data_IF_603844095911
#
_entry.id   IF_603844095911
#
_cell.length_a   1.000
_cell.length_b   1.000
_cell.length_c   1.000
_cell.angle_alpha   90.00
_cell.angle_beta   90.00
_cell.angle_gamma   90.00
#
_symmetry.space_group_name_H-M   'P 1'
#
loop_
_entity.id
_entity.type
_entity.pdbx_description
1 polymer ?
#
# COMPACT_ATOMS: atom_id res chain seq x y z
N UNK A 1 47.84 -54.26 -46.46
CA UNK A 1 47.87 -52.54 -47.29
C UNK A 1 46.47 -51.94 -46.63
N UNK A 2 46.58 -51.07 -45.75
CA UNK A 2 45.59 -50.59 -44.30
C UNK A 2 44.29 -50.83 -44.88
N UNK A 3 43.38 -50.81 -43.95
CA UNK A 3 41.83 -50.77 -43.90
C UNK A 3 41.51 -49.20 -44.13
N UNK A 4 40.80 -48.70 -45.15
CA UNK A 4 39.82 -47.53 -45.51
C UNK A 4 38.89 -47.31 -45.01
N UNK A 5 38.84 -47.26 -42.97
CA UNK A 5 36.84 -47.58 -43.25
C UNK A 5 36.91 -45.67 -42.36
N UNK A 6 36.56 -45.06 -43.43
CA UNK A 6 36.07 -43.20 -43.39
C UNK A 6 35.14 -43.85 -43.80
N UNK A 7 33.36 -43.38 -42.82
CA UNK A 7 32.34 -43.13 -43.55
C UNK A 7 32.32 -41.12 -43.93
N UNK A 8 31.91 -41.23 -44.93
CA UNK A 8 31.62 -39.81 -44.65
C UNK A 8 30.56 -39.37 -44.11
N UNK A 9 30.42 -38.54 -43.03
CA UNK A 9 29.22 -38.32 -42.61
C UNK A 9 28.71 -37.10 -43.52
N UNK A 10 27.44 -37.19 -43.56
CA UNK A 10 26.85 -36.00 -44.43
C UNK A 10 26.41 -34.81 -44.63
N UNK A 11 27.68 -34.47 -45.74
CA UNK A 11 27.74 -33.03 -45.46
C UNK A 11 26.14 -32.03 -45.83
N UNK A 12 25.69 -32.78 -46.52
CA UNK A 12 24.36 -32.05 -46.63
C UNK A 12 23.67 -31.69 -45.58
N UNK A 13 23.39 -32.96 -44.90
CA UNK A 13 22.67 -32.53 -43.37
C UNK A 13 22.93 -31.53 -42.67
N UNK A 14 24.44 -31.52 -42.79
CA UNK A 14 25.05 -30.71 -41.83
C UNK A 14 25.38 -29.14 -42.52
N UNK A 15 25.37 -29.33 -43.76
CA UNK A 15 25.04 -28.02 -44.12
C UNK A 15 23.72 -27.39 -44.34
N UNK A 16 22.90 -28.42 -44.25
CA UNK A 16 21.20 -27.76 -43.34
C UNK A 16 20.91 -27.50 -42.05
N UNK A 17 21.75 -27.53 -41.24
CA UNK A 17 21.96 -27.93 -39.58
C UNK A 17 22.36 -26.22 -39.67
N UNK A 18 23.50 -26.17 -40.30
CA UNK A 18 24.41 -24.68 -40.17
C UNK A 18 23.54 -23.56 -40.85
N UNK A 19 22.83 -23.65 -42.02
CA UNK A 19 22.00 -22.41 -42.18
C UNK A 19 21.00 -22.01 -41.30
N UNK A 20 20.26 -22.94 -40.56
CA UNK A 20 18.99 -23.13 -39.67
C UNK A 20 19.59 -22.63 -38.69
N UNK A 21 20.95 -22.70 -37.93
CA UNK A 21 21.82 -22.58 -37.20
C UNK A 21 22.09 -20.61 -37.30
N UNK A 22 22.36 -20.17 -38.84
CA UNK A 22 22.63 -19.11 -38.77
C UNK A 22 21.46 -17.87 -38.85
N UNK A 23 20.42 -18.43 -39.43
CA UNK A 23 19.04 -18.47 -39.17
C UNK A 23 18.84 -17.60 -38.06
N UNK A 24 18.75 -18.73 -37.19
CA UNK A 24 18.15 -18.29 -35.72
C UNK A 24 19.79 -17.00 -34.84
N UNK A 25 20.66 -17.45 -35.16
CA UNK A 25 21.36 -16.50 -34.41
C UNK A 25 21.26 -14.97 -35.04
N UNK A 26 20.93 -15.19 -36.42
CA UNK A 26 20.55 -14.04 -37.06
C UNK A 26 19.26 -13.01 -36.38
N UNK A 27 18.53 -13.51 -36.25
CA UNK A 27 16.85 -13.36 -35.92
C UNK A 27 17.41 -13.47 -34.43
N UNK A 28 17.99 -13.81 -33.67
CA UNK A 28 18.73 -13.12 -32.38
C UNK A 28 19.26 -12.18 -32.09
N UNK A 29 20.32 -11.93 -33.09
CA UNK A 29 21.00 -10.59 -33.00
C UNK A 29 20.05 -9.66 -33.67
N UNK A 30 19.29 -9.42 -34.49
CA UNK A 30 18.73 -8.47 -34.17
C UNK A 30 17.29 -8.00 -33.75
N UNK A 31 16.89 -8.95 -32.80
CA UNK A 31 15.96 -8.90 -31.87
C UNK A 31 16.65 -8.18 -30.49
N UNK A 32 18.02 -8.51 -30.47
CA UNK A 32 19.09 -8.10 -29.58
C UNK A 32 19.16 -6.55 -30.03
N UNK A 33 19.51 -6.16 -31.13
CA UNK A 33 19.91 -4.76 -31.43
C UNK A 33 18.34 -3.66 -31.76
N UNK A 34 17.23 -4.42 -31.78
CA UNK A 34 16.02 -3.64 -32.16
C UNK A 34 15.26 -3.35 -30.20
N UNK A 35 16.21 -4.18 -29.17
CA UNK A 35 15.92 -3.79 -27.70
C UNK A 35 17.00 -3.03 -27.40
N UNK A 36 18.10 -2.95 -28.07
CA UNK A 36 19.22 -2.24 -27.49
C UNK A 36 19.26 -0.50 -27.91
N UNK A 37 18.20 -0.43 -29.41
CA UNK A 37 18.28 1.29 -29.44
C UNK A 37 16.29 1.58 -28.94
N UNK A 38 16.34 0.43 -28.60
CA UNK A 38 14.80 1.01 -27.71
C UNK A 38 15.19 1.08 -26.27
N UNK A 39 16.09 0.43 -25.56
CA UNK A 39 16.23 0.97 -24.46
C UNK A 39 17.36 2.18 -24.72
N UNK A 40 18.43 2.60 -25.48
CA UNK A 40 19.18 3.62 -25.65
C UNK A 40 17.85 5.08 -25.84
N UNK A 41 16.26 4.42 -26.35
CA UNK A 41 15.57 6.02 -26.44
C UNK A 41 15.04 6.14 -24.73
N UNK A 42 15.17 5.34 -24.34
CA UNK A 42 14.10 4.88 -23.03
C UNK A 42 14.18 6.49 -22.06
N UNK A 43 12.93 6.94 -21.86
CA UNK A 43 12.68 8.41 -20.93
C UNK A 43 11.45 7.84 -20.18
N UNK A 44 11.87 8.02 -18.46
CA UNK A 44 10.94 8.04 -17.79
C UNK A 44 9.94 9.47 -17.27
N UNK A 45 8.81 9.47 -17.82
CA UNK A 45 7.95 10.09 -17.71
C UNK A 45 8.12 10.63 -16.30
N UNK A 46 8.14 9.73 -15.23
CA UNK A 46 8.14 10.28 -13.72
C UNK A 46 9.46 11.50 -13.71
N UNK A 47 10.70 11.06 -14.22
CA UNK A 47 11.85 11.91 -14.09
C UNK A 47 11.91 13.41 -15.08
N UNK A 48 10.72 13.40 -15.74
CA UNK A 48 10.46 14.22 -17.06
C UNK A 48 9.63 15.18 -16.22
N UNK A 49 8.50 14.87 -16.22
CA UNK A 49 7.20 15.46 -15.41
C UNK A 49 7.25 16.17 -13.92
N UNK A 50 8.03 15.17 -13.18
CA UNK A 50 8.23 15.29 -11.47
C UNK A 50 9.53 15.60 -10.84
N UNK A 51 9.62 16.95 -10.47
CA UNK A 51 10.51 16.74 -9.55
C UNK A 51 10.21 17.02 -7.79
N UNK A 52 11.35 15.77 -7.57
CA UNK A 52 11.28 15.22 -6.51
C UNK A 52 11.56 16.31 -5.31
N UNK A 53 10.79 16.50 -4.31
CA UNK A 53 11.61 17.75 -3.52
C UNK A 53 11.69 16.99 -1.87
N UNK A 54 11.02 15.60 -1.68
CA UNK A 54 11.35 15.22 -0.41
C UNK A 54 10.78 13.63 -0.61
N UNK A 55 11.43 12.59 0.37
CA UNK A 55 10.91 11.23 0.52
C UNK A 55 9.93 11.32 1.52
N UNK A 56 8.65 11.18 1.51
CA UNK A 56 7.39 11.30 2.24
C UNK A 56 7.68 9.26 3.24
N UNK A 57 7.58 8.56 2.49
CA UNK A 57 8.08 7.32 3.25
C UNK A 57 8.66 6.39 2.10
N UNK A 58 9.01 5.35 3.01
CA UNK A 58 9.38 4.11 2.14
C UNK A 58 9.07 2.78 2.70
N UNK A 59 8.53 2.06 2.29
CA UNK A 59 8.27 0.54 3.12
C UNK A 59 8.10 -0.42 2.05
N UNK A 60 7.01 -1.81 2.48
CA UNK A 60 7.39 -2.75 1.95
C UNK A 60 6.29 -2.62 0.46
N UNK A 61 5.55 -1.62 0.49
CA UNK A 61 4.08 -1.44 -0.43
C UNK A 61 4.93 -0.47 -1.91
N UNK A 62 6.15 0.26 -1.32
CA UNK A 62 7.14 1.19 -2.81
C UNK A 62 7.40 2.36 -1.94
N UNK A 63 7.96 2.99 -2.86
CA UNK A 63 8.50 4.43 -2.01
C UNK A 63 7.28 5.63 -2.56
N UNK A 64 7.35 6.42 -1.64
CA UNK A 64 6.65 7.70 -1.65
C UNK A 64 7.18 8.89 -1.96
N UNK A 65 6.97 10.14 -2.49
CA UNK A 65 7.62 10.86 -2.79
C UNK A 65 6.68 12.32 -2.76
N UNK A 66 7.27 12.82 -2.01
CA UNK A 66 6.64 14.60 -2.37
C UNK A 66 7.52 15.14 -3.72
N UNK A 67 6.75 15.89 -4.30
CA UNK A 67 6.90 16.20 -5.81
C UNK A 67 6.43 17.50 -6.49
N UNK A 68 6.92 18.01 -7.21
CA UNK A 68 5.90 19.87 -7.95
C UNK A 68 6.33 18.61 -9.10
N UNK A 69 4.98 18.94 -10.20
CA UNK A 69 4.89 18.79 -11.48
C UNK A 69 5.04 19.64 -11.92
N UNK A 70 5.99 19.86 -13.21
CA UNK A 70 6.95 20.28 -14.53
C UNK A 70 5.87 21.30 -15.38
N UNK A 71 4.67 20.84 -15.85
CA UNK A 71 3.90 21.03 -16.33
C UNK A 71 2.32 22.21 -15.61
N UNK A 72 2.37 21.78 -14.62
CA UNK A 72 0.56 22.68 -13.93
C UNK A 72 1.26 23.01 -12.36
N UNK A 73 2.49 23.27 -12.44
CA UNK A 73 3.15 24.16 -10.90
C UNK A 73 2.28 23.04 -9.19
N UNK A 74 1.55 21.96 -9.67
CA UNK A 74 0.64 21.18 -8.73
C UNK A 74 1.56 20.59 -7.92
N UNK A 75 1.66 20.50 -6.71
CA UNK A 75 2.11 19.40 -5.33
C UNK A 75 1.59 18.37 -5.24
N UNK A 76 2.10 17.21 -5.02
CA UNK A 76 1.61 15.90 -5.48
C UNK A 76 2.40 14.96 -4.68
N UNK A 77 1.73 13.92 -3.87
CA UNK A 77 2.45 12.79 -3.40
C UNK A 77 2.39 11.59 -5.03
N UNK A 78 3.80 11.12 -5.36
CA UNK A 78 3.68 10.13 -6.14
C UNK A 78 4.16 8.66 -5.39
N UNK A 79 3.34 7.95 -5.12
CA UNK A 79 3.70 6.01 -5.28
C UNK A 79 4.62 5.65 -6.06
N UNK A 80 5.16 4.90 -6.21
CA UNK A 80 6.33 4.38 -7.22
C UNK A 80 6.43 2.65 -6.29
N UNK A 81 5.84 1.35 -7.15
CA UNK A 81 5.84 0.58 -6.44
C UNK A 81 6.63 -0.58 -7.78
N UNK A 82 7.73 -0.81 -6.91
CA UNK A 82 8.23 -2.34 -7.78
C UNK A 82 7.32 -3.26 -7.73
N UNK A 83 6.95 -4.14 -8.65
CA UNK A 83 6.31 -5.96 -9.41
C UNK A 83 6.89 -6.60 -10.29
N UNK A 84 7.53 -7.71 -10.19
CA UNK A 84 7.90 -8.41 -11.08
C UNK A 84 7.45 -8.12 -12.57
N UNK A 85 8.15 -8.36 -13.60
CA UNK A 85 7.68 -8.13 -15.09
C UNK A 85 6.90 -9.12 -15.51
N UNK A 86 5.64 -9.97 -14.50
CA UNK A 86 4.96 -10.87 -14.93
C UNK A 86 3.46 -9.95 -15.25
N UNK A 87 3.40 -10.01 -16.16
CA UNK A 87 1.76 -9.37 -16.67
C UNK A 87 0.38 -9.57 -15.97
N UNK A 88 0.29 -11.37 -15.16
CA UNK A 88 -0.78 -10.90 -14.12
C UNK A 88 -0.13 -10.40 -13.17
N UNK A 89 0.76 -10.37 -12.12
CA UNK A 89 1.19 -9.54 -11.06
C UNK A 89 0.76 -7.56 -11.83
N UNK A 90 1.24 -7.15 -12.58
CA UNK A 90 1.05 -6.15 -12.84
C UNK A 90 -0.33 -5.77 -13.19
N UNK A 91 -0.97 -6.45 -13.77
CA UNK A 91 -2.80 -6.36 -14.16
C UNK A 91 -3.06 -6.56 -12.42
N UNK A 92 -2.73 -7.58 -11.23
CA UNK A 92 -3.64 -7.93 -10.37
C UNK A 92 -3.36 -6.24 -9.53
N UNK A 93 -1.90 -5.50 -9.77
CA UNK A 93 -1.75 -4.63 -8.68
C UNK A 93 -2.52 -3.55 -9.51
N UNK A 94 -2.75 -3.05 -10.72
CA UNK A 94 -3.46 -1.93 -11.35
C UNK A 94 -4.92 -2.47 -11.41
N UNK A 95 -5.43 -3.57 -10.93
CA UNK A 95 -7.05 -3.50 -10.53
C UNK A 95 -7.25 -3.32 -9.35
N UNK A 96 -6.23 -3.38 -8.53
CA UNK A 96 -6.37 -2.27 -7.24
C UNK A 96 -6.17 -1.17 -7.04
N UNK A 97 -5.09 -0.71 -7.81
CA UNK A 97 -5.26 1.09 -8.18
C UNK A 97 -6.32 1.40 -8.65
N UNK A 98 -7.07 0.79 -9.55
CA UNK A 98 -8.15 1.18 -10.25
C UNK A 98 -9.39 1.15 -9.09
N UNK A 99 -9.21 0.31 -8.33
CA UNK A 99 -10.52 0.01 -7.35
C UNK A 99 -10.61 1.47 -6.56
N UNK A 100 -9.32 1.67 -5.72
CA UNK A 100 -8.84 2.92 -5.30
C UNK A 100 -9.58 4.75 -5.63
N UNK A 101 -9.04 4.41 -7.48
CA UNK A 101 -9.36 5.25 -7.79
C UNK A 101 -10.92 5.96 -8.25
N UNK A 102 -11.33 4.60 -7.94
CA UNK A 102 -12.70 4.97 -8.26
C UNK A 102 -13.88 5.28 -6.92
N UNK A 103 -13.18 5.30 -5.60
CA UNK A 103 -13.72 6.23 -4.66
C UNK A 103 -13.51 7.47 -4.56
N UNK A 104 -14.85 8.28 -4.65
CA UNK A 104 -14.68 9.23 -4.26
C UNK A 104 -15.49 10.07 -3.41
N UNK A 105 -14.63 10.16 -2.25
CA UNK A 105 -15.30 10.75 -0.25
C UNK A 105 -14.24 11.88 -0.17
N UNK A 106 -14.93 12.96 0.72
CA UNK A 106 -13.80 13.83 1.69
C UNK A 106 -13.05 13.19 1.96
N UNK A 107 -12.98 11.76 2.98
CA UNK A 107 -12.02 11.69 3.65
C UNK A 107 -11.66 10.61 3.42
N UNK A 108 -11.48 9.93 2.13
CA UNK A 108 -10.43 9.31 1.72
C UNK A 108 -9.38 9.87 -0.08
N UNK A 109 -8.28 9.46 0.05
CA UNK A 109 -7.11 10.15 -0.19
C UNK A 109 -7.78 10.35 -2.28
N UNK A 110 -7.17 11.42 -3.02
CA UNK A 110 -8.26 11.58 -4.04
C UNK A 110 -6.47 11.04 -4.64
N UNK A 111 -7.35 10.32 -6.17
CA UNK A 111 -6.10 9.74 -6.97
C UNK A 111 -6.32 10.71 -8.19
N UNK A 112 -5.08 10.65 -8.51
CA UNK A 112 -5.67 11.55 -9.79
C UNK A 112 -4.90 10.89 -11.22
N UNK A 113 -3.59 9.80 -11.29
CA UNK A 113 -3.28 9.37 -12.41
C UNK A 113 -2.45 8.18 -12.09
N UNK A 114 -1.99 7.15 -12.91
CA UNK A 114 -1.85 6.11 -12.99
C UNK A 114 -0.83 5.52 -14.15
N UNK A 115 0.19 5.34 -14.43
CA UNK A 115 1.37 4.80 -15.11
C UNK A 115 2.16 3.84 -14.27
N UNK A 116 2.77 3.20 -15.74
CA UNK A 116 3.69 2.30 -15.86
C UNK A 116 5.45 2.62 -16.56
N UNK A 117 5.87 2.17 -15.75
CA UNK A 117 7.10 2.43 -16.45
C UNK A 117 8.33 1.20 -16.54
N UNK A 118 9.02 0.34 -17.72
CA UNK A 118 9.68 -0.36 -17.78
C UNK A 118 11.10 0.09 -18.34
N UNK A 119 12.01 0.27 -17.24
CA UNK A 119 13.05 0.75 -17.63
C UNK A 119 14.57 -0.33 -17.66
N UNK A 120 14.98 0.51 -18.66
CA UNK A 120 16.49 -0.70 -18.51
C UNK A 120 17.05 -1.03 -17.62
N UNK A 121 17.56 -2.46 -18.07
CA UNK A 121 18.72 -2.37 -16.24
C UNK A 121 19.56 -1.82 -16.23
N UNK A 122 19.71 -1.17 -14.79
CA UNK A 122 20.12 -0.71 -14.23
C UNK A 122 20.27 0.87 -14.27
N UNK A 123 19.06 1.22 -14.86
CA UNK A 123 18.63 2.68 -15.38
C UNK A 123 18.47 3.52 -14.03
N UNK A 124 17.38 2.47 -13.40
CA UNK A 124 16.09 3.25 -12.42
C UNK A 124 17.48 3.00 -10.90
N UNK A 125 18.25 2.50 -11.12
CA UNK A 125 19.35 2.60 -10.14
C UNK A 125 20.12 4.18 -9.69
N UNK A 126 20.43 4.26 -11.21
CA UNK A 126 21.64 5.20 -11.57
C UNK A 126 19.93 6.61 -11.04
N UNK A 127 18.86 6.29 -11.44
CA UNK A 127 18.07 7.35 -11.43
C UNK A 127 17.65 7.75 -9.94
N UNK A 128 17.61 6.59 -9.32
CA UNK A 128 17.52 6.45 -7.75
C UNK A 128 18.37 7.44 -7.18
N UNK A 129 20.05 7.55 -7.50
CA UNK A 129 20.89 7.55 -7.02
C UNK A 129 21.27 9.70 -7.19
N UNK A 130 20.99 9.74 -8.21
CA UNK A 130 20.61 11.34 -8.34
C UNK A 130 19.25 11.80 -7.58
N UNK A 131 18.07 11.01 -7.49
CA UNK A 131 17.04 11.67 -6.71
C UNK A 131 17.87 11.77 -4.76
N UNK A 132 18.75 10.46 -4.46
CA UNK A 132 19.15 10.62 -3.18
C UNK A 132 20.08 11.67 -3.20
N UNK A 133 20.55 12.33 -4.23
CA UNK A 133 21.93 13.20 -4.10
C UNK A 133 21.22 14.64 -4.04
N UNK A 134 20.21 14.68 -4.73
CA UNK A 134 19.46 16.60 -4.39
C UNK A 134 18.77 16.46 -3.78
N UNK A 135 18.26 15.50 -3.01
CA UNK A 135 17.27 15.48 -1.64
C UNK A 135 18.16 15.47 -0.20
N UNK A 136 17.83 16.18 0.40
CA UNK A 136 18.54 16.03 1.90
C UNK A 136 18.07 14.70 2.42
N UNK A 137 18.66 13.66 1.80
CA UNK A 137 18.57 12.73 2.73
C UNK A 137 19.47 11.46 3.22
N UNK A 138 19.49 11.06 4.63
CA UNK A 138 20.15 10.19 5.29
C UNK A 138 20.59 8.48 4.58
N UNK A 139 19.25 8.71 3.50
CA UNK A 139 19.17 7.09 3.30
C UNK A 139 20.08 6.90 2.06
N UNK A 140 20.91 6.00 2.04
CA UNK A 140 21.79 5.10 0.75
C UNK A 140 20.96 4.61 -0.35
N UNK A 141 19.90 4.02 -0.26
CA UNK A 141 18.60 3.65 -1.39
C UNK A 141 17.42 3.94 -1.25
N UNK A 142 16.49 3.89 -2.12
CA UNK A 142 15.34 4.55 -2.16
C UNK A 142 14.02 2.83 -2.12
N UNK A 143 14.39 1.82 -2.87
CA UNK A 143 13.78 0.77 -2.70
C UNK A 143 14.95 -0.52 -2.86
N UNK A 144 14.28 -1.58 -2.77
CA UNK A 144 14.81 -2.74 -3.02
C UNK A 144 14.24 -3.50 -4.27
N UNK A 145 14.04 -3.58 -5.26
CA UNK A 145 13.79 -4.38 -6.27
C UNK A 145 15.16 -5.55 -7.56
N UNK A 146 13.93 -6.24 -7.79
CA UNK A 146 14.93 -7.35 -9.03
C UNK A 146 15.21 -6.73 -10.14
N UNK A 147 16.53 -6.97 -10.74
CA UNK A 147 16.61 -6.92 -12.18
C UNK A 147 15.16 -6.77 -12.81
N UNK A 148 15.50 -6.33 -14.29
CA UNK A 148 14.02 -5.91 -14.80
C UNK A 148 12.75 -5.68 -13.78
N UNK A 149 12.53 -5.04 -13.08
CA UNK A 149 11.09 -4.75 -12.00
C UNK A 149 10.43 -3.75 -12.95
N UNK A 150 9.02 -3.95 -12.95
CA UNK A 150 8.28 -2.67 -13.84
C UNK A 150 8.01 -1.80 -13.06
N UNK A 151 7.97 -0.87 -12.89
CA UNK A 151 7.27 0.21 -11.83
C UNK A 151 5.90 0.52 -12.06
N UNK A 152 5.32 0.76 -11.25
CA UNK A 152 3.83 1.59 -11.39
C UNK A 152 3.89 3.00 -10.46
N UNK A 153 3.44 3.93 -11.02
CA UNK A 153 3.34 5.25 -10.53
C UNK A 153 2.12 5.42 -10.03
N UNK A 154 1.53 6.46 -9.33
CA UNK A 154 0.03 6.48 -8.39
C UNK A 154 0.21 7.99 -8.36
N UNK A 155 -0.02 8.95 -9.07
CA UNK A 155 -0.19 10.40 -8.36
C UNK A 155 -1.23 10.69 -7.51
N UNK A 156 -1.14 10.87 -6.34
CA UNK A 156 -2.42 11.37 -5.24
C UNK A 156 -1.99 12.83 -5.00
N UNK A 157 -3.34 13.33 -4.11
CA UNK A 157 -2.98 14.56 -3.88
C UNK A 157 -1.95 14.33 -2.42
N UNK A 158 -1.09 15.56 -2.23
CA UNK A 158 -0.31 15.82 -1.34
C UNK A 158 -0.98 16.16 -0.09
N UNK A 159 -0.29 15.40 1.20
CA UNK A 159 -1.59 15.87 2.75
C UNK A 159 0.05 16.07 3.38
N UNK A 160 -0.33 16.69 4.69
CA UNK A 160 0.72 17.71 5.14
C UNK A 160 1.55 16.42 6.19
N UNK A 161 0.64 15.62 7.07
CA UNK A 161 1.77 14.48 7.68
C UNK A 161 0.49 13.27 8.09
N UNK A 162 1.22 12.24 8.58
CA UNK A 162 0.11 11.27 9.05
C UNK A 162 -0.62 11.41 10.58
N UNK A 163 -1.12 10.67 10.54
CA UNK A 163 -1.96 10.57 12.17
C UNK A 163 -0.50 9.92 12.60
N UNK A 164 0.30 8.92 12.41
CA UNK A 164 1.47 8.50 13.58
C UNK A 164 1.97 9.41 13.83
N UNK A 165 2.65 10.43 13.00
CA UNK A 165 3.53 11.71 13.17
C UNK A 165 2.76 12.56 14.48
N UNK A 166 1.47 12.69 14.02
CA UNK A 166 0.61 13.76 14.58
C UNK A 166 0.74 12.88 16.20
N UNK A 167 0.32 11.66 16.46
CA UNK A 167 0.51 11.29 17.71
C UNK A 167 1.80 11.54 18.11
N UNK A 168 2.95 11.28 17.77
CA UNK A 168 4.69 10.72 18.29
C UNK A 168 4.70 12.27 19.00
N UNK A 169 4.39 13.43 17.96
CA UNK A 169 4.17 14.97 18.50
C UNK A 169 3.45 15.35 19.13
N UNK A 170 2.58 15.02 19.69
CA UNK A 170 1.59 14.95 20.38
C UNK A 170 1.14 14.24 21.86
N UNK A 171 2.06 13.87 22.67
CA UNK A 171 2.43 12.51 23.36
C UNK A 171 1.84 13.46 25.01
N UNK A 172 0.94 14.65 25.33
CA UNK A 172 0.14 14.72 26.53
C UNK A 172 -1.17 15.33 26.10
N UNK A 173 -2.12 14.56 27.15
CA UNK A 173 -3.07 14.61 27.41
C UNK A 173 -4.04 15.57 26.63
N UNK A 174 -4.14 17.03 27.05
CA UNK A 174 -4.45 18.29 26.54
C UNK A 174 -4.11 18.60 25.52
N UNK A 175 -3.09 17.84 24.52
CA UNK A 175 -3.24 17.90 23.23
C UNK A 175 -4.00 17.33 22.59
N UNK A 176 -5.13 16.32 23.28
CA UNK A 176 -5.54 14.98 22.66
C UNK A 176 -7.17 15.31 23.00
N UNK A 177 -7.91 16.65 22.59
CA UNK A 177 -9.08 16.68 23.54
C UNK A 177 -10.33 16.36 22.96
N UNK A 178 -11.32 15.49 23.48
CA UNK A 178 -12.06 14.47 23.18
C UNK A 178 -12.86 14.31 22.58
N UNK A 179 -13.38 16.17 22.13
CA UNK A 179 -14.32 16.32 20.84
C UNK A 179 -13.50 16.23 19.67
N UNK A 180 -12.48 16.90 19.65
CA UNK A 180 -11.83 16.43 18.37
C UNK A 180 -11.58 15.21 18.03
N UNK A 181 -10.54 14.34 18.84
CA UNK A 181 -10.54 13.00 18.60
C UNK A 181 -11.75 12.20 18.14
N UNK A 182 -12.84 12.78 18.94
CA UNK A 182 -14.30 11.94 18.28
C UNK A 182 -14.33 12.43 16.42
N UNK A 183 -14.14 13.81 16.61
CA UNK A 183 -14.45 14.27 14.96
C UNK A 183 -13.69 13.69 13.83
N UNK A 184 -12.19 13.42 14.17
CA UNK A 184 -11.22 12.67 13.32
C UNK A 184 -11.68 11.11 13.36
N UNK A 185 -12.41 10.52 14.43
CA UNK A 185 -12.73 9.28 14.23
C UNK A 185 -13.96 9.22 13.45
N UNK A 186 -15.08 10.06 13.51
CA UNK A 186 -16.23 10.14 13.04
C UNK A 186 -15.94 10.44 11.06
N UNK A 187 -14.68 11.19 10.83
CA UNK A 187 -14.19 10.97 9.72
C UNK A 187 -13.27 9.80 9.35
N UNK A 188 -12.76 9.11 10.04
CA UNK A 188 -12.53 8.01 9.28
C UNK A 188 -13.42 6.97 9.49
N UNK A 189 -14.17 6.69 10.31
CA UNK A 189 -15.69 6.00 9.85
C UNK A 189 -16.64 6.18 8.48
N UNK A 190 -16.78 7.71 8.24
CA UNK A 190 -17.33 7.87 7.34
C UNK A 190 -16.38 7.22 5.88
N UNK A 191 -15.29 7.06 5.95
CA UNK A 191 -14.13 6.98 5.18
C UNK A 191 -14.27 5.07 4.71
N UNK A 192 -14.29 4.66 5.79
CA UNK A 192 -14.68 3.45 5.84
C UNK A 192 -15.89 2.44 5.42
N UNK A 193 -16.78 3.13 5.90
CA UNK A 193 -18.44 3.39 5.47
C UNK A 193 -18.21 3.13 3.79
N UNK A 194 -17.62 4.28 3.32
CA UNK A 194 -17.70 4.46 1.38
C UNK A 194 -16.68 2.93 1.39
N UNK A 195 -15.61 2.65 1.50
CA UNK A 195 -14.67 1.51 1.31
C UNK A 195 -15.45 0.17 1.46
N UNK A 196 -16.62 -0.01 2.55
CA UNK A 196 -17.44 -1.43 2.81
C UNK A 196 -18.60 -1.07 1.89
N UNK A 197 -19.18 0.19 1.71
CA UNK A 197 -20.51 0.19 0.58
C UNK A 197 -19.87 -0.19 -0.65
N UNK A 198 -18.62 -0.01 -1.08
CA UNK A 198 -18.02 -0.40 -2.93
C UNK A 198 -17.74 -1.73 -2.07
N UNK A 199 -18.00 -2.69 -1.39
CA UNK A 199 -17.36 -4.23 -1.04
C UNK A 199 -16.13 -4.52 -1.23
N UNK A 200 -15.45 -3.44 -0.63
CA UNK A 200 -14.12 -3.69 -0.14
C UNK A 200 -13.52 -3.87 0.86
N UNK A 201 -12.84 -4.66 1.65
CA UNK A 201 -12.15 -4.07 2.85
C UNK A 201 -10.72 -3.83 3.18
N UNK A 202 -10.46 -2.65 3.65
CA UNK A 202 -8.74 -1.78 3.95
C UNK A 202 -7.93 -3.21 4.39
N UNK A 203 -7.87 -3.81 5.40
CA UNK A 203 -7.45 -4.87 6.18
C UNK A 203 -5.88 -4.24 6.68
N UNK A 204 -5.64 -2.66 6.00
CA UNK A 204 -4.06 -2.60 6.99
C UNK A 204 -4.46 -0.69 7.15
N UNK A 205 -5.52 -1.05 7.69
CA UNK A 205 -5.89 0.35 8.65
C UNK A 205 -5.05 0.47 9.78
N UNK A 206 -4.46 1.54 9.64
CA UNK A 206 -3.67 2.17 11.02
C UNK A 206 -3.53 3.47 10.57
N UNK A 207 -2.71 4.04 11.75
CA UNK A 207 -2.56 5.98 11.97
C UNK A 207 -1.58 6.10 10.73
N UNK A 208 -0.41 5.64 10.34
CA UNK A 208 0.41 5.76 9.18
C UNK A 208 -0.49 6.16 8.03
N UNK A 209 -1.64 5.19 7.73
CA UNK A 209 -2.10 5.12 6.48
C UNK A 209 -3.26 6.57 6.81
N UNK A 210 -3.39 7.42 7.38
CA UNK A 210 -4.43 8.18 7.87
C UNK A 210 -3.61 9.77 7.97
N UNK A 211 -4.23 10.41 6.86
CA UNK A 211 -3.23 12.03 6.56
C UNK A 211 -3.84 12.63 7.31
N UNK A 212 -3.42 13.91 7.23
CA UNK A 212 -3.67 15.17 7.64
C UNK A 212 -3.63 15.69 6.67
N UNK A 213 -4.80 16.76 5.82
CA UNK A 213 -4.63 17.97 4.91
C UNK A 213 -4.60 19.22 5.53
N UNK A 214 -5.66 20.04 6.05
CA UNK A 214 -5.90 21.36 6.80
C UNK A 214 -7.31 21.28 7.24
N UNK A 215 -6.94 22.12 8.36
CA UNK A 215 -8.97 22.37 9.19
C UNK A 215 -9.31 21.73 10.01
N UNK A 216 -8.50 20.64 10.72
CA UNK A 216 -9.12 19.35 11.27
C UNK A 216 -9.76 18.13 9.95
N UNK A 217 -9.11 18.38 8.73
CA UNK A 217 -9.92 16.76 8.28
C UNK A 217 -8.88 15.80 7.42
N UNK A 218 -9.41 15.12 7.82
CA UNK A 218 -8.26 13.73 7.63
C UNK A 218 -8.97 12.52 6.45
N UNK A 219 -8.09 12.14 5.33
CA UNK A 219 -8.03 11.62 4.88
C UNK A 219 -7.15 9.78 5.04
N UNK A 220 -8.20 8.73 4.47
CA UNK A 220 -7.50 8.06 4.58
C UNK A 220 -6.76 7.28 2.77
N UNK A 221 -5.85 6.63 3.17
CA UNK A 221 -5.09 6.67 2.11
C UNK A 221 -4.55 4.88 2.20
N UNK A 222 -3.38 4.31 1.30
CA UNK A 222 -3.36 3.34 0.57
C UNK A 222 -4.42 1.71 1.45
N UNK A 223 -4.66 1.73 0.71
CA UNK A 223 -5.71 0.14 0.99
C UNK A 223 -4.85 -0.79 0.96
N UNK A 224 -3.65 -1.37 1.39
CA UNK A 224 -3.21 -2.34 1.36
C UNK A 224 -3.52 -3.40 0.72
N UNK A 225 -3.35 -3.56 -0.51
CA UNK A 225 -3.19 -4.83 -1.26
C UNK A 225 -4.79 -5.26 -1.18
N UNK A 226 -5.91 -4.52 -2.07
CA UNK A 226 -6.92 -4.72 -1.41
C UNK A 226 -7.44 -6.10 -2.20
N UNK A 227 -7.47 -6.80 -1.55
CA UNK A 227 -8.48 -8.45 -1.80
C UNK A 227 -10.21 -7.84 -1.94
N UNK A 228 -10.51 -8.12 -3.12
CA UNK A 228 -12.21 -8.34 -3.24
C UNK A 228 -12.41 -9.02 -2.22
N UNK A 229 -13.78 -8.69 -1.80
CA UNK A 229 -14.90 -9.36 -1.60
C UNK A 229 -15.22 -10.13 -2.56
N UNK A 230 -15.30 -11.40 -2.38
CA UNK A 230 -16.13 -12.48 -3.22
C UNK A 230 -17.61 -12.97 -1.85
N UNK A 231 -18.07 -13.26 -3.01
CA UNK A 231 -19.58 -14.04 -1.92
C UNK A 231 -19.89 -15.29 -2.72
N UNK A 232 -19.24 -16.38 -1.89
CA UNK A 232 -19.73 -17.94 -2.14
C UNK A 232 -20.50 -17.99 -1.25
N UNK A 233 -21.99 -18.84 -1.42
CA UNK A 233 -22.64 -19.26 -0.24
C UNK A 233 -23.35 -18.78 0.66
N UNK A 234 -23.39 -17.45 0.26
CA UNK A 234 -24.18 -16.19 1.46
C UNK A 234 -22.47 -16.19 1.71
N UNK A 235 -21.54 -15.91 1.77
CA UNK A 235 -20.23 -16.13 2.92
C UNK A 235 -19.63 -15.20 2.30
N UNK A 236 -19.06 -13.90 2.81
CA UNK A 236 -17.89 -12.95 2.48
C UNK A 236 -16.80 -13.78 2.42
N UNK A 237 -16.14 -13.89 1.23
CA UNK A 237 -14.57 -14.70 1.47
C UNK A 237 -13.91 -13.82 0.56
N UNK A 238 -12.40 -13.94 0.79
CA UNK A 238 -11.27 -13.24 0.54
C UNK A 238 -10.30 -14.00 0.19
N UNK A 239 -9.88 -13.89 -1.55
CA UNK A 239 -8.84 -14.63 -1.98
C UNK A 239 -7.05 -14.12 -2.09
N UNK A 240 -6.67 -13.44 -1.16
CA UNK A 240 -5.56 -12.97 -1.20
C UNK A 240 -5.17 -12.51 0.21
N UNK A 241 -3.96 -13.77 0.73
CA UNK A 241 -3.47 -13.26 1.64
C UNK A 241 -1.86 -12.63 1.45
N UNK A 242 -1.50 -11.85 1.84
CA UNK A 242 -0.06 -11.17 1.81
C UNK A 242 0.23 -10.83 3.43
N UNK A 243 1.57 -11.64 3.92
CA UNK A 243 2.06 -11.19 5.04
C UNK A 243 2.36 -9.73 5.38
N UNK A 244 1.91 -8.73 4.78
CA UNK A 244 1.89 -7.53 4.50
C UNK A 244 0.83 -6.63 5.68
N UNK A 245 1.40 -6.30 6.70
CA UNK A 245 0.65 -4.81 7.40
C UNK A 245 1.70 -5.10 8.64
N UNK A 246 1.35 -3.65 9.67
CA UNK A 246 2.03 -3.60 11.06
C UNK A 246 1.26 -4.75 11.65
N UNK A 247 1.30 -5.43 12.76
CA UNK A 247 1.07 -6.75 13.12
C UNK A 247 -0.11 -5.88 14.51
N UNK A 248 0.61 -4.88 15.00
CA UNK A 248 0.00 -4.18 16.18
C UNK A 248 -1.39 -3.99 15.98
N UNK A 249 -1.96 -3.61 14.92
CA UNK A 249 -3.10 -3.23 14.84
C UNK A 249 -4.35 -4.63 13.88
N UNK A 250 -3.83 -5.48 13.25
CA UNK A 250 -4.32 -6.51 13.15
C UNK A 250 -5.44 -7.17 14.19
N UNK A 251 -6.55 -7.06 13.78
CA UNK A 251 -7.71 -7.86 14.46
C UNK A 251 -7.20 -9.36 14.67
N UNK A 252 -7.76 -9.98 15.88
CA UNK A 252 -7.68 -11.63 15.86
C UNK A 252 -7.84 -12.68 14.74
N UNK A 253 -8.69 -11.88 14.51
CA UNK A 253 -8.79 -13.00 13.31
C UNK A 253 -8.04 -13.05 12.14
N UNK A 254 -7.27 -11.59 11.48
CA UNK A 254 -5.60 -11.51 11.48
C UNK A 254 -4.90 -11.86 11.87
N UNK A 255 -4.42 -11.87 13.12
CA UNK A 255 -3.49 -12.42 13.71
C UNK A 255 -2.97 -14.07 13.55
N UNK A 256 -4.32 -14.61 14.24
CA UNK A 256 -4.26 -16.09 13.86
C UNK A 256 -4.19 -16.74 12.31
N UNK A 257 -3.92 -15.88 11.50
CA UNK A 257 -4.10 -16.98 10.00
C UNK A 257 -4.87 -18.00 9.89
N UNK A 258 -5.55 -18.20 10.84
CA UNK A 258 -6.79 -19.55 10.59
C UNK A 258 -8.17 -18.98 10.14
N UNK A 259 -8.93 -18.24 10.39
CA UNK A 259 -10.00 -17.45 10.37
C UNK A 259 -9.89 -16.62 8.97
N UNK A 260 -11.01 -16.31 8.58
CA UNK A 260 -11.07 -15.58 7.20
C UNK A 260 -11.65 -13.99 8.26
N UNK A 261 -10.98 -13.52 6.96
CA UNK A 261 -11.47 -11.80 7.37
C UNK A 261 -12.28 -11.43 6.72
N UNK A 262 -13.46 -10.41 7.03
CA UNK A 262 -14.07 -9.66 6.89
C UNK A 262 -14.32 -8.13 7.42
N UNK A 263 -14.97 -7.32 6.75
CA UNK A 263 -15.31 -5.65 6.73
C UNK A 263 -15.05 -5.75 8.52
N UNK A 264 -15.62 -6.40 9.27
CA UNK A 264 -15.87 -6.67 10.94
C UNK A 264 -14.14 -6.52 11.36
N UNK A 265 -12.74 -6.87 10.53
CA UNK A 265 -11.68 -6.87 11.10
C UNK A 265 -11.32 -5.79 10.91
N UNK A 266 -11.54 -4.48 10.10
CA UNK A 266 -11.43 -3.11 9.86
C UNK A 266 -11.73 -2.47 11.31
N UNK A 267 -13.49 -3.18 11.60
CA UNK A 267 -13.97 -2.12 13.24
C UNK A 267 -12.94 -2.54 14.11
N UNK A 268 -12.38 -3.88 14.44
CA UNK A 268 -11.56 -4.17 15.55
C UNK A 268 -10.25 -3.15 15.74
N UNK A 269 -9.92 -2.91 14.25
CA UNK A 269 -8.50 -1.97 14.31
C UNK A 269 -9.20 -0.22 14.62
N UNK A 270 -10.04 -0.10 13.68
CA UNK A 270 -10.72 1.48 14.26
C UNK A 270 -11.29 1.51 15.98
N UNK A 271 -11.54 0.55 16.27
CA UNK A 271 -11.37 0.54 18.13
C UNK A 271 -10.43 1.01 18.44
N UNK A 272 -9.08 0.32 18.13
CA UNK A 272 -7.69 0.41 18.49
C UNK A 272 -6.93 2.08 18.14
N UNK A 273 -7.32 2.06 16.97
CA UNK A 273 -7.15 3.49 16.48
C UNK A 273 -7.47 4.69 17.34
N UNK A 274 -9.01 4.43 17.63
CA UNK A 274 -9.92 5.37 18.68
C UNK A 274 -9.41 5.12 19.98
N UNK A 275 -8.46 4.07 20.72
CA UNK A 275 -8.02 4.03 21.87
C UNK A 275 -6.33 4.80 21.94
N UNK A 276 -5.73 4.83 21.07
CA UNK A 276 -4.32 5.76 20.49
C UNK A 276 -4.66 7.30 20.53
N UNK A 277 -5.62 7.11 19.80
CA UNK A 277 -6.44 8.81 19.78
C UNK A 277 -6.67 9.69 21.43
N UNK A 278 -7.58 8.39 22.22
CA UNK A 278 -7.75 8.79 23.60
C UNK A 278 -6.93 8.71 24.56
N UNK A 279 -5.86 8.11 24.11
CA UNK A 279 -4.92 7.54 25.54
C UNK A 279 -3.33 7.88 24.56
N UNK A 280 -2.52 8.51 25.65
CA UNK A 280 -1.36 8.68 25.72
C UNK A 280 -0.54 7.97 26.19
N UNK A 281 0.18 6.91 25.73
CA UNK A 281 0.97 6.02 25.61
C UNK A 281 2.26 5.48 25.14
N UNK A 282 3.49 5.08 25.56
CA UNK A 282 4.59 4.89 24.88
C UNK A 282 4.24 3.79 24.26
N UNK A 283 5.67 3.14 22.91
CA UNK A 283 5.16 2.27 22.31
C UNK A 283 5.30 1.01 22.72
N UNK A 284 5.68 0.73 24.26
CA UNK A 284 5.56 -0.37 24.95
C UNK A 284 4.28 -0.67 25.42
N UNK A 285 4.26 -0.04 26.27
CA UNK A 285 2.38 0.65 26.43
C UNK A 285 1.60 0.13 25.52
N UNK A 286 1.15 0.55 24.20
CA UNK A 286 0.25 0.36 23.29
C UNK A 286 0.78 -1.12 22.83
N UNK A 287 1.61 -1.93 22.71
CA UNK A 287 1.31 -3.39 22.47
C UNK A 287 1.50 -3.87 23.53
N UNK A 288 1.10 -3.62 24.77
CA UNK A 288 0.45 -4.19 25.98
C UNK A 288 -1.11 -4.45 26.03
N UNK A 289 -1.36 -3.08 25.58
CA UNK A 289 -2.66 -2.33 25.90
C UNK A 289 -3.35 -3.04 24.20
N UNK A 290 -3.08 -3.26 23.12
CA UNK A 290 -3.36 -3.36 22.05
C UNK A 290 -3.45 -5.05 22.18
N UNK A 291 -2.59 -6.00 22.89
CA UNK A 291 -2.82 -7.26 23.08
C UNK A 291 -3.84 -7.82 24.22
N UNK A 292 -3.94 -6.91 25.08
CA UNK A 292 -4.81 -6.85 26.35
C UNK A 292 -6.67 -6.81 25.35
N UNK A 293 -6.82 -6.10 24.31
CA UNK A 293 -8.01 -6.02 23.58
C UNK A 293 -8.18 -7.09 22.64
N UNK A 294 -7.00 -7.85 21.93
CA UNK A 294 -6.90 -8.84 21.02
C UNK A 294 -6.99 -10.34 22.47
N UNK A 295 -6.75 -10.04 22.97
CA UNK A 295 -7.20 -11.00 24.52
C UNK A 295 -8.41 -11.01 25.26
N UNK A 296 -9.55 -10.05 24.48
CA UNK A 296 -10.73 -10.03 25.09
C UNK A 296 -10.81 -9.30 26.87
N UNK A 297 -9.30 -8.87 27.11
CA UNK A 297 -9.38 -8.18 28.25
C UNK A 297 -9.56 -6.38 28.25
N UNK A 298 -10.79 -5.96 28.58
CA UNK A 298 -10.14 -4.53 27.81
C UNK A 298 -9.80 -3.56 29.20
N UNK A 299 -9.22 -2.73 28.70
CA UNK A 299 -7.58 -1.81 29.74
C UNK A 299 -8.68 -0.87 30.61
N UNK A 300 -7.86 -0.69 31.82
CA UNK A 300 -8.49 0.70 32.50
C UNK A 300 -7.81 1.51 32.27
N UNK A 301 -6.98 2.06 31.26
CA UNK A 301 -6.52 3.06 31.20
C UNK A 301 -7.18 4.34 30.75
N UNK A 302 -8.60 3.81 30.15
CA UNK A 302 -9.43 5.36 29.98
C UNK A 302 -9.92 5.74 31.11
N UNK A 303 -10.19 7.05 31.12
CA UNK A 303 -10.83 8.36 32.12
C UNK A 303 -12.32 7.89 32.22
N UNK A 304 -12.83 7.68 30.94
CA UNK A 304 -14.23 8.14 31.13
C UNK A 304 -14.65 6.45 30.53
N UNK A 305 -15.82 5.75 31.57
CA UNK A 305 -16.38 4.91 30.98
C UNK A 305 -17.04 4.63 29.87
N UNK A 306 -17.63 5.65 29.18
CA UNK A 306 -18.10 5.90 27.76
C UNK A 306 -17.47 5.24 26.67
N UNK A 307 -15.56 5.70 26.57
CA UNK A 307 -14.94 5.62 25.99
C UNK A 307 -14.58 3.74 25.47
N UNK A 308 -14.46 3.80 26.97
CA UNK A 308 -13.91 2.58 27.32
C UNK A 308 -14.80 1.29 26.77
N UNK A 309 -16.25 1.91 26.96
CA UNK A 309 -17.46 1.21 26.49
C UNK A 309 -17.34 0.49 24.93
N UNK A 310 -17.32 1.68 24.47
CA UNK A 310 -17.58 1.74 23.06
C UNK A 310 -16.34 1.33 22.18
N UNK A 311 -14.86 1.55 22.66
CA UNK A 311 -13.89 0.81 22.52
C UNK A 311 -14.09 -0.48 22.69
N UNK A 312 -14.28 -1.33 23.81
CA UNK A 312 -14.64 -2.53 23.83
C UNK A 312 -15.85 -3.15 22.80
N UNK A 313 -16.53 -2.48 22.85
CA UNK A 313 -17.66 -2.67 21.55
C UNK A 313 -17.24 -3.06 20.17
N UNK A 314 -16.14 -2.40 19.60
CA UNK A 314 -15.55 -2.04 18.25
C UNK A 314 -14.59 -3.27 18.42
N UNK A 315 -13.80 -3.83 19.54
CA UNK A 315 -12.95 -4.69 19.94
C UNK A 315 -13.38 -5.77 20.33
N UNK A 316 -14.45 -5.95 19.80
CA UNK A 316 -15.13 -7.51 20.66
C UNK A 316 -14.07 -8.78 19.73
N UNK A 317 -13.94 -9.76 20.52
CA UNK A 317 -13.31 -10.78 20.48
C UNK A 317 -13.94 -11.64 19.25
N UNK A 318 -15.18 -11.58 19.13
CA UNK A 318 -16.18 -12.24 18.42
C UNK A 318 -16.28 -11.29 17.39
N UNK A 319 -15.49 -11.36 16.35
CA UNK A 319 -16.15 -10.66 15.70
C UNK A 319 -17.88 -10.32 14.82
N UNK A 320 -18.67 -11.28 15.26
CA UNK A 320 -19.88 -11.17 14.88
C UNK A 320 -20.88 -9.88 16.10
N UNK A 321 -20.43 -9.66 17.27
CA UNK A 321 -20.51 -8.90 18.09
C UNK A 321 -20.48 -7.27 17.72
N UNK A 322 -19.42 -7.02 16.75
CA UNK A 322 -18.68 -5.57 16.55
C UNK A 322 -19.98 -5.02 15.88
N UNK A 323 -20.13 -3.81 16.00
CA UNK A 323 -20.78 -3.22 14.98
C UNK A 323 -20.39 -3.00 13.31
N UNK A 324 -21.38 -2.63 12.65
CA UNK A 324 -20.92 -2.09 11.61
C UNK A 324 -20.41 -0.32 11.51
N UNK A 325 -20.12 0.06 10.38
CA UNK A 325 -19.90 1.96 10.11
C UNK A 325 -21.17 2.80 10.94
N UNK A 326 -22.74 2.07 10.20
CA UNK A 326 -24.00 3.12 10.29
C UNK A 326 -24.16 2.77 11.87
N UNK A 327 -24.24 2.02 12.53
CA UNK A 327 -24.24 1.71 13.34
C UNK A 327 -23.51 2.23 14.75
N UNK A 328 -22.24 2.52 14.28
CA UNK A 328 -20.95 3.32 14.93
C UNK A 328 -21.26 4.40 15.25
N UNK A 329 -21.87 5.34 13.57
CA UNK A 329 -22.01 6.45 13.46
C UNK A 329 -23.55 6.96 14.44
N UNK A 330 -24.34 6.20 14.25
CA UNK A 330 -25.74 6.64 14.95
C UNK A 330 -25.52 6.48 16.89
N UNK A 331 -24.46 5.91 17.41
CA UNK A 331 -23.94 5.71 18.49
C UNK A 331 -23.58 6.53 19.37
N UNK A 332 -24.85 7.03 20.21
CA UNK A 332 -24.65 8.06 21.23
C UNK A 332 -23.61 8.85 21.85
N UNK A 333 -22.24 8.09 21.76
CA UNK A 333 -21.26 8.30 22.27
C UNK A 333 -20.30 9.25 21.06
N UNK A 334 -20.79 9.10 19.77
CA UNK A 334 -20.17 9.97 18.78
C UNK A 334 -21.36 11.13 18.78
N UNK A 335 -22.53 11.15 19.05
CA UNK A 335 -23.17 11.81 19.07
C UNK A 335 -23.75 13.21 19.93
N UNK A 336 -22.16 12.92 21.09
CA UNK A 336 -22.49 13.55 22.28
C UNK A 336 -21.00 14.67 21.11
N UNK A 337 -21.19 16.10 21.82
CA UNK A 337 -20.39 16.94 21.17
C UNK A 337 -20.82 17.81 19.53
#
# INVERSE_FOLDING_TARGET
VIMSSGMPLNLEEENKALRETVARLTEEKRKCEEEIERLSQYSSKFSKEFKVESILGNGFSGCVFETSNSLDDGKYAVKRIAVEPKEEIINKTLREVRAMAKLDHPNIIRYNSTWIERPPDDWQYKADEEILENIKSRRRQLLHYKPNSVFIYIQMQLCKFSLTQWLNENMVKESRPIHRMKNWFKQIINAVECIHEHKHIHRDLKPCNILYITNDHLKICDMGIVAQQRVENGVEITMTRTKAGTAEYMSPEQASFVSRINAKSDIFTLGLILAELCVVMSYEEKVKFFDNYRMGKPSLAFEDEKTAKFVGWLTNVDNKKRPDCKEMLDHLYLASY
#
